data_IF_840836866104
#
_entry.id   IF_840836866104
#
_cell.length_a   1.000
_cell.length_b   1.000
_cell.length_c   1.000
_cell.angle_alpha   90.00
_cell.angle_beta   90.00
_cell.angle_gamma   90.00
#
_symmetry.space_group_name_H-M   'P 1'
#
loop_
_entity.id
_entity.type
_entity.pdbx_description
1 polymer ?
#
# COMPACT_ATOMS: atom_id res chain seq x y z
N UNK A 1 -63.26 -57.56 -36.95
CA UNK A 1 -62.16 -57.20 -36.76
C UNK A 1 -62.45 -55.94 -35.95
N UNK A 2 -62.28 -55.90 -34.73
CA UNK A 2 -62.02 -54.98 -33.28
C UNK A 2 -61.56 -54.18 -33.61
N UNK A 3 -62.23 -52.43 -34.00
CA UNK A 3 -61.48 -51.33 -34.07
C UNK A 3 -61.44 -51.16 -32.54
N UNK A 4 -60.08 -50.59 -32.48
CA UNK A 4 -59.67 -50.16 -31.35
C UNK A 4 -59.80 -49.19 -30.49
N UNK A 5 -60.92 -48.66 -29.99
CA UNK A 5 -61.28 -47.13 -29.66
C UNK A 5 -59.92 -46.82 -28.88
N UNK A 6 -59.31 -45.04 -29.73
CA UNK A 6 -57.90 -44.31 -29.61
C UNK A 6 -58.45 -43.67 -27.93
N UNK A 7 -58.17 -44.34 -27.27
CA UNK A 7 -58.41 -43.13 -25.97
C UNK A 7 -57.77 -42.12 -25.85
N UNK A 8 -57.95 -40.93 -26.83
CA UNK A 8 -57.69 -39.63 -26.69
C UNK A 8 -57.91 -38.87 -25.29
N UNK A 9 -57.03 -38.52 -24.47
CA UNK A 9 -57.26 -37.53 -23.48
C UNK A 9 -57.35 -36.27 -23.28
N UNK A 10 -58.76 -35.56 -23.23
CA UNK A 10 -58.88 -34.50 -23.27
C UNK A 10 -57.83 -33.95 -21.89
N UNK A 11 -57.13 -32.89 -23.04
CA UNK A 11 -55.95 -32.23 -22.14
C UNK A 11 -56.70 -30.90 -21.56
N UNK A 12 -57.20 -30.38 -20.63
CA UNK A 12 -57.64 -29.05 -20.17
C UNK A 12 -56.90 -28.24 -19.89
N UNK A 13 -56.97 -27.50 -21.61
CA UNK A 13 -56.11 -26.30 -21.73
C UNK A 13 -55.93 -25.28 -20.84
N UNK A 14 -56.93 -24.53 -20.15
CA UNK A 14 -57.22 -23.97 -19.64
C UNK A 14 -56.20 -23.86 -18.22
N UNK A 15 -56.46 -25.31 -17.59
CA UNK A 15 -55.65 -25.45 -16.48
C UNK A 15 -54.11 -25.49 -17.10
N UNK A 16 -53.53 -25.78 -17.84
CA UNK A 16 -52.28 -25.82 -18.46
C UNK A 16 -52.03 -24.50 -18.48
N UNK A 17 -52.71 -23.40 -19.24
CA UNK A 17 -52.22 -21.79 -19.24
C UNK A 17 -52.34 -21.80 -17.92
N UNK A 18 -53.09 -21.58 -17.15
CA UNK A 18 -53.01 -21.42 -15.95
C UNK A 18 -51.99 -21.81 -15.09
N UNK A 19 -50.88 -23.25 -15.01
CA UNK A 19 -50.33 -23.09 -14.78
C UNK A 19 -48.98 -22.74 -15.06
N UNK A 20 -48.54 -22.56 -16.62
CA UNK A 20 -47.57 -22.07 -17.02
C UNK A 20 -47.73 -20.42 -16.86
N UNK A 21 -49.39 -20.11 -16.68
CA UNK A 21 -48.39 -18.29 -16.05
C UNK A 21 -48.11 -18.43 -14.25
N UNK A 22 -48.32 -18.80 -14.09
CA UNK A 22 -47.96 -19.34 -12.41
C UNK A 22 -46.38 -19.24 -12.20
N UNK A 23 -46.10 -20.27 -13.16
CA UNK A 23 -44.35 -20.56 -13.19
C UNK A 23 -44.03 -19.57 -13.97
N UNK A 24 -44.41 -18.94 -14.88
CA UNK A 24 -43.59 -17.59 -15.79
C UNK A 24 -43.49 -16.18 -14.55
N UNK A 25 -44.70 -16.38 -13.49
CA UNK A 25 -44.45 -15.02 -12.27
C UNK A 25 -43.20 -15.55 -11.43
N UNK A 26 -43.26 -17.00 -11.57
CA UNK A 26 -42.49 -17.74 -10.14
C UNK A 26 -41.01 -17.13 -11.09
N UNK A 27 -40.76 -17.71 -11.87
CA UNK A 27 -39.78 -17.58 -13.10
C UNK A 27 -39.36 -15.92 -12.76
N UNK A 28 -39.73 -14.97 -13.07
CA UNK A 28 -39.82 -13.33 -12.78
C UNK A 28 -39.90 -13.08 -11.42
N UNK A 29 -40.14 -13.56 -10.04
CA UNK A 29 -39.87 -13.39 -8.98
C UNK A 29 -38.92 -13.48 -8.17
N UNK A 30 -38.00 -15.09 -8.85
CA UNK A 30 -36.54 -15.57 -8.31
C UNK A 30 -35.45 -15.09 -9.32
N UNK A 31 -35.78 -14.51 -10.53
CA UNK A 31 -34.79 -13.50 -11.51
C UNK A 31 -34.43 -11.85 -11.01
N UNK A 32 -35.45 -11.29 -10.08
CA UNK A 32 -35.15 -9.89 -9.61
C UNK A 32 -34.87 -10.18 -7.90
N UNK A 33 -34.98 -11.26 -6.82
CA UNK A 33 -34.22 -11.63 -6.09
C UNK A 33 -32.49 -11.89 -6.48
N UNK A 34 -32.59 -12.96 -7.03
CA UNK A 34 -31.22 -12.97 -7.72
C UNK A 34 -30.28 -11.47 -8.63
N UNK A 35 -30.81 -10.99 -9.03
CA UNK A 35 -30.31 -9.85 -9.51
C UNK A 35 -30.14 -8.81 -8.29
N UNK A 36 -31.47 -8.36 -6.83
CA UNK A 36 -30.95 -7.58 -6.12
C UNK A 36 -29.69 -8.72 -5.42
N UNK A 37 -29.88 -10.06 -5.12
CA UNK A 37 -28.42 -10.52 -4.12
C UNK A 37 -26.79 -10.13 -5.11
N UNK A 38 -27.11 -10.11 -6.24
CA UNK A 38 -26.03 -9.87 -7.07
C UNK A 38 -25.42 -8.91 -6.95
N UNK A 39 -26.01 -7.66 -6.87
CA UNK A 39 -25.74 -6.12 -6.97
C UNK A 39 -25.04 -6.17 -5.53
N UNK A 40 -26.01 -6.43 -4.68
CA UNK A 40 -25.35 -6.68 -2.40
C UNK A 40 -24.27 -7.20 -2.79
N UNK A 41 -23.97 -8.20 -3.62
CA UNK A 41 -22.58 -9.17 -3.57
C UNK A 41 -21.51 -7.97 -4.13
N UNK A 42 -21.93 -7.86 -5.03
CA UNK A 42 -20.93 -6.32 -6.06
C UNK A 42 -20.57 -5.54 -5.18
N UNK A 43 -21.96 -4.71 -4.50
CA UNK A 43 -20.90 -3.58 -4.02
C UNK A 43 -20.62 -4.25 -2.46
N UNK A 44 -20.18 -5.14 -1.50
CA UNK A 44 -19.72 -5.56 -0.83
C UNK A 44 -17.80 -5.70 -1.31
N UNK A 45 -18.29 -6.64 -2.38
CA UNK A 45 -16.70 -7.04 -3.07
C UNK A 45 -15.95 -5.72 -3.65
N UNK A 46 -16.67 -4.81 -4.09
CA UNK A 46 -16.25 -3.55 -4.75
C UNK A 46 -15.41 -2.72 -3.14
N UNK A 47 -16.33 -2.62 -2.02
CA UNK A 47 -15.71 -1.78 -1.01
C UNK A 47 -14.49 -2.87 -0.51
N UNK A 48 -14.51 -4.33 -0.32
CA UNK A 48 -13.37 -5.47 0.32
C UNK A 48 -12.48 -5.15 -0.66
N UNK A 49 -12.40 -5.31 -2.07
CA UNK A 49 -11.70 -5.00 -2.79
C UNK A 49 -10.39 -3.26 -2.79
N UNK A 50 -11.56 -2.38 -2.34
CA UNK A 50 -11.00 -1.25 -2.23
C UNK A 50 -10.20 -0.67 -1.05
N UNK A 51 -10.59 -1.71 0.03
CA UNK A 51 -9.80 -1.69 1.20
C UNK A 51 -8.54 -2.43 1.53
N UNK A 52 -8.76 -3.33 0.30
CA UNK A 52 -7.49 -4.27 0.57
C UNK A 52 -6.24 -3.83 -0.36
N UNK A 53 -7.16 -2.94 -1.60
CA UNK A 53 -5.97 -2.16 -2.53
C UNK A 53 -5.10 -1.05 -1.26
N UNK A 54 -6.17 -0.41 -1.12
CA UNK A 54 -5.39 0.39 0.22
C UNK A 54 -4.74 -0.37 1.20
N UNK A 55 -4.90 -1.43 1.95
CA UNK A 55 -3.47 -1.87 2.79
C UNK A 55 -2.66 -2.18 2.02
N UNK A 56 -2.77 -2.96 0.93
CA UNK A 56 -1.28 -3.54 -0.04
C UNK A 56 -0.61 -2.00 -0.93
N UNK A 57 -1.80 -0.90 -0.78
CA UNK A 57 -0.75 0.23 -1.23
C UNK A 57 -0.03 0.77 -0.13
N UNK A 58 -0.91 1.14 0.91
CA UNK A 58 0.32 0.76 2.15
C UNK A 58 1.19 0.12 2.69
N UNK A 59 1.31 -0.82 2.40
CA UNK A 59 2.62 -2.11 2.60
C UNK A 59 3.86 -1.92 1.51
N UNK A 60 3.00 -1.42 0.50
CA UNK A 60 3.83 -0.85 -0.81
C UNK A 60 4.85 0.15 -0.60
N UNK A 61 4.17 1.12 0.18
CA UNK A 61 4.51 2.16 0.63
C UNK A 61 5.66 2.56 1.74
N UNK A 62 4.86 1.23 2.66
CA UNK A 62 6.17 1.24 4.25
C UNK A 62 7.26 0.51 3.88
N UNK A 63 7.75 0.16 2.90
CA UNK A 63 8.97 -0.47 2.37
C UNK A 63 9.26 -1.59 3.07
N UNK A 64 10.49 -2.69 2.92
CA UNK A 64 10.90 -3.93 3.76
C UNK A 64 11.46 -3.60 4.89
N UNK A 65 11.01 -4.63 5.87
CA UNK A 65 11.16 -3.63 7.39
C UNK A 65 12.96 -3.80 8.02
N UNK A 66 13.47 -4.31 6.93
CA UNK A 66 14.64 -4.19 7.18
C UNK A 66 15.89 -2.84 7.33
N UNK A 67 15.05 -2.34 6.01
CA UNK A 67 15.28 -0.57 5.69
C UNK A 67 14.75 0.38 6.56
N UNK A 68 13.58 0.13 6.85
CA UNK A 68 13.48 0.87 8.07
C UNK A 68 13.95 0.61 9.43
N UNK A 69 14.58 -0.28 10.17
CA UNK A 69 15.23 -0.60 10.99
C UNK A 69 16.47 0.03 10.55
N UNK A 70 17.18 0.20 9.52
CA UNK A 70 18.62 1.32 8.75
C UNK A 70 18.14 2.08 9.06
N UNK A 71 17.23 2.89 8.42
CA UNK A 71 16.83 3.82 8.71
C UNK A 71 16.68 4.59 10.31
N UNK A 72 16.14 4.11 10.83
CA UNK A 72 15.60 4.15 12.57
C UNK A 72 17.06 4.18 12.90
N UNK A 73 18.09 3.37 12.81
CA UNK A 73 19.12 3.40 13.13
C UNK A 73 20.58 4.73 13.00
N UNK A 74 20.18 4.88 12.03
CA UNK A 74 20.25 6.20 10.97
C UNK A 74 20.22 7.88 11.85
N UNK A 75 19.09 7.42 11.73
CA UNK A 75 18.29 8.89 12.70
C UNK A 75 18.52 8.82 14.28
N UNK A 76 19.07 7.39 14.61
CA UNK A 76 19.15 7.84 16.04
C UNK A 76 20.70 8.47 16.21
N UNK A 77 21.74 7.94 15.15
CA UNK A 77 22.98 8.59 15.15
C UNK A 77 22.82 10.08 14.78
N UNK A 78 22.30 10.35 13.33
CA UNK A 78 22.02 11.64 13.71
C UNK A 78 21.77 12.60 14.74
N UNK A 79 20.48 12.21 15.38
CA UNK A 79 19.85 13.05 16.65
C UNK A 79 21.50 13.01 17.64
N UNK A 80 21.58 11.58 17.75
CA UNK A 80 22.70 11.89 19.02
C UNK A 80 24.07 12.10 19.30
N UNK A 81 24.62 12.48 17.64
CA UNK A 81 25.82 12.83 17.49
C UNK A 81 25.51 14.54 17.28
N UNK A 82 24.48 14.57 16.89
CA UNK A 82 24.09 16.39 16.72
C UNK A 82 23.82 17.04 18.10
N UNK A 83 23.29 16.03 19.21
CA UNK A 83 23.57 16.91 20.53
C UNK A 83 24.42 17.20 21.52
N UNK A 84 25.44 15.33 21.11
CA UNK A 84 26.89 16.13 21.31
C UNK A 84 27.46 16.79 20.79
N UNK A 85 27.68 17.02 19.49
CA UNK A 85 28.14 18.34 19.13
C UNK A 85 27.63 20.01 19.42
N UNK A 86 25.84 19.29 19.62
CA UNK A 86 26.05 20.72 20.21
C UNK A 86 26.68 21.06 22.00
N UNK A 87 26.84 20.26 22.65
CA UNK A 87 27.34 20.03 24.16
C UNK A 87 28.71 20.58 24.05
N UNK A 88 29.65 20.06 22.78
CA UNK A 88 30.99 20.08 22.75
C UNK A 88 31.04 21.81 22.13
N UNK A 89 30.18 22.08 21.33
CA UNK A 89 30.12 23.56 20.79
C UNK A 89 30.23 24.90 21.75
N UNK A 90 29.64 24.20 23.33
CA UNK A 90 29.58 25.36 24.47
C UNK A 90 31.13 25.77 24.63
N UNK A 91 32.21 24.97 24.69
CA UNK A 91 33.37 25.00 24.52
C UNK A 91 33.94 26.30 23.46
N UNK A 92 33.56 25.99 22.41
CA UNK A 92 33.90 26.78 21.25
C UNK A 92 33.13 27.31 20.09
N UNK A 93 32.61 28.51 20.70
CA UNK A 93 31.43 29.44 20.52
C UNK A 93 31.31 29.84 18.43
N UNK A 94 31.04 29.08 18.10
CA UNK A 94 30.66 29.27 16.55
C UNK A 94 29.43 29.13 16.11
N UNK A 95 28.72 30.36 16.33
CA UNK A 95 26.86 30.34 15.99
C UNK A 95 26.82 29.20 14.69
N UNK A 96 27.48 29.76 13.74
CA UNK A 96 27.28 28.53 12.22
C UNK A 96 27.01 27.19 13.11
N UNK A 97 28.02 26.79 13.19
CA UNK A 97 28.10 25.47 13.94
C UNK A 97 26.84 25.17 14.54
N UNK A 98 26.48 25.86 15.77
CA UNK A 98 25.14 25.28 16.34
C UNK A 98 23.87 25.75 15.64
N UNK A 99 24.03 26.45 15.22
CA UNK A 99 22.49 26.44 14.10
C UNK A 99 22.77 25.16 13.47
N UNK A 100 23.31 24.79 12.76
CA UNK A 100 23.68 23.76 12.09
C UNK A 100 23.35 22.22 12.89
N UNK A 101 24.13 22.00 13.30
CA UNK A 101 23.53 20.98 14.48
C UNK A 101 21.74 21.17 15.37
N UNK A 102 21.70 22.29 15.62
CA UNK A 102 20.03 22.47 15.93
C UNK A 102 19.27 21.71 14.75
N UNK A 103 19.56 22.08 13.44
CA UNK A 103 18.92 21.71 12.58
C UNK A 103 19.01 20.19 12.18
N UNK A 104 20.29 19.50 12.25
CA UNK A 104 20.42 18.17 12.08
C UNK A 104 19.95 17.42 14.27
N UNK A 105 19.64 17.94 14.87
CA UNK A 105 18.91 17.08 15.96
C UNK A 105 17.13 17.40 15.61
N UNK A 106 16.53 18.40 15.35
CA UNK A 106 15.76 18.56 14.12
C UNK A 106 15.00 17.37 13.13
N UNK A 107 16.09 17.33 12.23
CA UNK A 107 16.10 16.02 11.23
C UNK A 107 16.06 14.97 11.45
N UNK A 108 17.31 14.40 12.53
CA UNK A 108 17.12 13.07 13.21
C UNK A 108 16.39 13.12 14.03
N UNK A 109 15.44 13.51 14.79
CA UNK A 109 14.55 13.08 15.14
C UNK A 109 13.05 12.81 14.61
N UNK A 110 12.91 13.39 13.60
CA UNK A 110 12.10 13.32 12.06
C UNK A 110 12.37 12.41 11.65
N UNK A 111 13.81 12.04 11.43
CA UNK A 111 13.89 10.44 10.74
C UNK A 111 13.13 9.35 11.65
N UNK A 112 13.01 9.64 12.67
CA UNK A 112 13.02 8.63 14.14
C UNK A 112 11.72 8.52 14.16
N UNK A 113 10.56 9.97 13.99
CA UNK A 113 9.36 9.40 13.96
C UNK A 113 8.76 8.99 12.79
N UNK A 114 9.31 9.29 11.61
CA UNK A 114 9.02 8.91 10.16
C UNK A 114 9.47 6.97 10.17
N UNK A 115 10.06 6.84 11.11
CA UNK A 115 10.84 5.40 10.67
C UNK A 115 9.87 4.47 12.01
N UNK A 116 9.96 5.20 13.12
CA UNK A 116 8.97 4.10 14.39
C UNK A 116 7.47 3.39 14.32
N UNK A 117 7.54 3.34 12.82
CA UNK A 117 6.10 2.78 12.80
C UNK A 117 5.68 1.62 13.73
N UNK A 118 6.80 0.87 14.06
CA UNK A 118 6.09 -0.07 15.12
C UNK A 118 5.48 -0.15 16.71
N UNK A 119 5.73 1.50 16.54
CA UNK A 119 5.65 2.05 18.24
C UNK A 119 4.55 3.18 17.95
N UNK A 120 4.74 4.00 17.24
CA UNK A 120 3.80 5.10 16.94
C UNK A 120 2.73 4.94 15.52
N UNK A 121 2.41 3.84 15.30
CA UNK A 121 1.54 4.14 14.04
C UNK A 121 0.09 4.83 13.99
N UNK A 122 0.10 5.62 15.27
CA UNK A 122 -1.18 6.55 15.52
C UNK A 122 -1.03 7.68 16.25
N UNK A 123 1.09 8.39 16.21
CA UNK A 123 1.14 9.36 16.60
C UNK A 123 0.73 10.97 15.66
N UNK A 124 -0.21 11.71 15.94
CA UNK A 124 -1.05 12.88 15.39
C UNK A 124 0.14 13.95 14.64
N UNK A 125 1.77 13.57 15.21
CA UNK A 125 2.99 14.54 14.98
C UNK A 125 3.27 13.55 13.56
N UNK A 126 3.11 12.19 13.09
CA UNK A 126 3.55 11.81 11.61
C UNK A 126 2.41 12.29 10.82
N UNK A 127 1.10 12.18 11.13
CA UNK A 127 -0.02 12.87 10.09
C UNK A 127 0.58 14.34 9.35
N UNK A 128 0.51 15.20 10.45
CA UNK A 128 0.95 16.47 9.83
C UNK A 128 2.20 16.40 9.58
N UNK A 129 3.30 15.86 9.72
CA UNK A 129 4.56 15.84 9.03
C UNK A 129 3.94 14.95 7.48
N UNK A 130 3.15 14.38 7.03
CA UNK A 130 2.73 13.72 6.04
C UNK A 130 1.67 14.37 5.33
N UNK A 131 0.69 15.43 6.38
CA UNK A 131 0.06 16.31 5.59
C UNK A 131 0.76 17.72 5.03
N UNK A 132 2.00 17.82 5.64
CA UNK A 132 2.50 19.21 5.29
C UNK A 132 4.00 18.98 3.98
N UNK A 133 4.48 17.64 4.25
CA UNK A 133 5.45 16.94 2.89
C UNK A 133 5.36 16.22 2.27
N UNK A 134 4.24 16.07 1.81
CA UNK A 134 3.46 15.14 1.04
C UNK A 134 4.35 14.09 0.63
N UNK A 135 5.53 14.71 -0.18
CA UNK A 135 7.13 13.97 -0.55
C UNK A 135 7.46 12.89 -0.21
N UNK A 136 7.32 13.21 1.66
CA UNK A 136 7.63 11.73 2.72
C UNK A 136 6.93 11.16 2.59
N UNK A 137 5.80 10.82 2.10
CA UNK A 137 4.80 9.72 1.72
C UNK A 137 5.63 8.77 1.10
N UNK A 138 6.19 9.24 -0.14
CA UNK A 138 7.11 8.03 -1.40
C UNK A 138 8.04 7.75 -0.67
N UNK A 139 8.26 6.50 -0.83
CA UNK A 139 9.83 5.64 -0.35
C UNK A 139 10.83 6.25 -1.08
N UNK A 140 10.62 6.88 -2.24
CA UNK A 140 11.73 7.36 -3.29
C UNK A 140 11.88 9.57 -1.91
N UNK A 141 10.78 9.98 -2.13
CA UNK A 141 11.37 10.81 -1.21
C UNK A 141 11.63 11.24 0.37
N UNK A 142 11.06 9.64 0.88
CA UNK A 142 12.05 9.56 2.57
C UNK A 142 13.53 9.42 1.98
N UNK A 143 13.92 8.15 0.88
CA UNK A 143 15.00 8.53 0.27
C UNK A 143 15.72 9.66 0.22
N UNK A 144 15.30 10.43 -0.24
CA UNK A 144 15.93 11.91 -1.15
C UNK A 144 16.34 12.82 0.69
N UNK A 145 15.10 12.78 1.08
CA UNK A 145 15.47 13.53 2.51
C UNK A 145 16.65 12.68 3.62
N UNK A 146 16.85 11.56 3.59
CA UNK A 146 17.85 10.64 4.07
C UNK A 146 19.05 11.17 3.47
N UNK A 147 19.51 11.04 2.40
CA UNK A 147 20.41 11.27 1.69
C UNK A 147 20.82 12.69 1.76
N UNK A 148 20.06 14.14 1.81
CA UNK A 148 19.92 15.18 2.02
C UNK A 148 20.93 15.89 3.63
N UNK A 149 19.98 14.62 4.37
CA UNK A 149 20.34 14.96 5.99
C UNK A 149 21.89 14.35 6.13
N UNK A 150 22.22 12.98 5.68
CA UNK A 150 23.62 13.01 5.75
C UNK A 150 24.85 13.20 4.75
N UNK A 151 24.36 14.13 3.85
CA UNK A 151 25.26 14.78 2.86
C UNK A 151 25.31 16.27 3.92
N UNK A 152 23.93 16.71 4.46
CA UNK A 152 24.06 17.95 5.34
C UNK A 152 24.99 17.84 6.72
N UNK A 153 24.80 16.39 7.17
CA UNK A 153 25.85 15.80 8.43
C UNK A 153 27.53 16.22 7.60
N UNK A 154 27.92 15.20 7.15
CA UNK A 154 28.74 14.97 6.70
C UNK A 154 29.85 16.04 6.17
N UNK A 155 28.79 16.83 5.59
CA UNK A 155 29.23 18.69 5.25
C UNK A 155 30.25 19.26 6.35
N UNK A 156 29.09 19.37 7.41
CA UNK A 156 29.52 20.50 8.50
C UNK A 156 31.04 19.98 9.50
N UNK A 157 30.97 18.60 9.81
CA UNK A 157 32.73 18.63 10.45
C UNK A 157 33.24 17.45 9.98
N UNK A 158 34.97 17.76 9.47
CA UNK A 158 35.52 16.49 9.68
C UNK A 158 35.91 16.31 11.02
N UNK A 159 34.94 15.77 11.68
CA UNK A 159 34.62 15.00 12.69
C UNK A 159 33.88 14.02 12.52
N UNK A 160 35.37 12.97 12.57
CA UNK A 160 35.21 11.35 11.91
C UNK A 160 33.51 11.02 11.82
N UNK A 161 32.87 10.66 13.81
CA UNK A 161 32.01 9.86 13.97
C UNK A 161 30.70 10.92 13.18
N UNK A 162 30.37 12.05 12.58
CA UNK A 162 29.73 12.85 12.03
C UNK A 162 29.68 12.53 10.69
N UNK A 163 30.97 12.18 10.07
CA UNK A 163 31.37 12.18 8.63
C UNK A 163 30.95 10.64 8.21
N UNK A 164 30.98 9.44 9.21
CA UNK A 164 30.95 8.26 9.08
C UNK A 164 29.23 7.95 9.57
N UNK A 165 28.76 8.47 10.29
CA UNK A 165 27.25 9.00 10.00
C UNK A 165 26.80 9.18 8.85
N UNK A 166 27.03 10.39 8.65
CA UNK A 166 26.52 11.08 7.56
C UNK A 166 26.49 10.14 5.83
N UNK A 167 28.11 9.61 5.83
CA UNK A 167 28.02 8.54 4.88
C UNK A 167 27.11 7.17 4.98
N UNK A 168 26.79 6.44 6.15
CA UNK A 168 25.52 5.73 6.52
C UNK A 168 24.36 6.20 6.38
N UNK A 169 23.95 7.40 6.72
CA UNK A 169 22.57 7.88 6.27
C UNK A 169 22.55 7.94 4.65
N UNK A 170 23.19 8.62 4.23
CA UNK A 170 23.27 8.50 2.91
C UNK A 170 23.49 7.54 2.03
N UNK A 171 23.73 6.08 2.16
CA UNK A 171 23.81 4.70 1.68
C UNK A 171 22.76 4.60 1.97
N UNK A 172 21.99 4.37 3.18
CA UNK A 172 20.71 3.92 3.35
C UNK A 172 19.99 4.82 2.85
N UNK A 173 19.75 6.27 2.36
CA UNK A 173 19.25 6.77 1.19
C UNK A 173 19.16 6.58 -0.24
N UNK A 174 20.21 6.01 -0.50
CA UNK A 174 20.51 5.59 -1.41
C UNK A 174 19.43 4.23 -1.66
N UNK A 175 19.84 3.36 -0.71
CA UNK A 175 19.17 1.99 -0.91
C UNK A 175 17.27 2.37 -0.99
N UNK A 176 17.08 3.28 -0.53
CA UNK A 176 15.45 3.51 0.00
C UNK A 176 14.94 4.53 -1.49
N UNK A 177 15.84 5.22 -1.81
CA UNK A 177 15.72 5.83 -3.68
C UNK A 177 15.67 4.86 -4.53
N UNK A 178 16.62 3.95 -4.50
CA UNK A 178 16.71 2.44 -5.56
C UNK A 178 15.27 1.74 -5.60
N UNK A 179 15.19 1.10 -4.45
CA UNK A 179 13.86 0.18 -4.29
C UNK A 179 12.49 1.13 -4.35
N UNK A 180 12.67 2.40 -4.15
CA UNK A 180 11.37 3.43 -4.50
C UNK A 180 11.39 3.62 -5.97
N UNK A 181 12.17 3.66 -7.07
CA UNK A 181 12.44 3.54 -8.33
C UNK A 181 12.16 2.58 -8.99
N UNK A 182 12.46 1.23 -8.31
CA UNK A 182 12.65 -0.13 -8.87
C UNK A 182 10.39 -0.75 -8.86
N UNK A 183 10.11 -0.42 -7.86
CA UNK A 183 8.68 -0.25 -7.19
C UNK A 183 8.18 0.37 -7.83
N UNK A 184 8.38 1.50 -8.17
CA UNK A 184 7.43 2.53 -9.66
C UNK A 184 7.13 2.05 -10.47
N UNK A 185 8.92 1.41 -11.38
CA UNK A 185 8.92 1.01 -12.44
C UNK A 185 8.07 -0.21 -12.63
N UNK A 186 7.89 -1.24 -12.03
CA UNK A 186 6.91 -2.35 -11.35
C UNK A 186 6.13 -2.27 -11.82
N UNK A 187 5.13 -1.28 -10.37
CA UNK A 187 3.81 -0.54 -10.21
C UNK A 187 3.05 0.16 -12.09
N UNK A 188 4.04 0.62 -12.55
CA UNK A 188 3.90 1.21 -13.83
C UNK A 188 4.17 0.08 -15.31
N UNK A 189 4.63 -0.30 -15.51
CA UNK A 189 4.81 -1.83 -16.12
C UNK A 189 3.41 -2.63 -15.90
N UNK A 190 3.44 -2.99 -14.92
CA UNK A 190 1.79 -3.48 -14.40
C UNK A 190 0.54 -2.65 -15.03
N UNK A 191 0.26 -1.00 -14.59
CA UNK A 191 -0.73 -0.48 -14.92
C UNK A 191 -0.89 -0.57 -16.25
N UNK A 192 0.10 -0.65 -17.43
CA UNK A 192 0.40 -0.59 -19.11
C UNK A 192 -0.02 -1.63 -19.11
N UNK A 193 0.14 -3.33 -19.01
CA UNK A 193 -0.26 -4.15 -18.95
C UNK A 193 -1.83 -4.97 -18.78
N UNK A 194 -2.02 -4.18 -17.76
CA UNK A 194 -3.75 -4.37 -17.03
C UNK A 194 -4.33 -2.87 -17.55
N UNK A 195 -4.50 -2.64 -18.99
CA UNK A 195 -5.66 -1.64 -19.33
C UNK A 195 -6.95 -2.56 -20.24
N UNK A 196 -6.72 -3.68 -19.78
CA UNK A 196 -8.30 -4.34 -20.56
C UNK A 196 -8.74 -4.96 -18.89
N UNK A 197 -10.26 -4.50 -18.18
CA UNK A 197 -10.59 -4.73 -17.06
C UNK A 197 -10.70 -6.38 -17.06
N UNK A 198 -11.51 -6.95 -18.42
CA UNK A 198 -11.60 -8.38 -18.62
C UNK A 198 -9.92 -9.35 -18.09
N UNK A 199 -9.06 -8.89 -18.75
CA UNK A 199 -7.18 -9.56 -18.26
C UNK A 199 -6.83 -9.30 -17.03
N UNK A 200 -7.27 -8.34 -16.56
CA UNK A 200 -7.07 -8.44 -14.98
C UNK A 200 -7.74 -9.14 -14.41
N UNK A 201 -9.27 -9.20 -14.37
CA UNK A 201 -10.21 -10.38 -13.31
C UNK A 201 -9.57 -11.58 -13.98
N UNK A 202 -8.78 -12.23 -15.34
CA UNK A 202 -8.53 -13.36 -15.72
C UNK A 202 -7.43 -13.77 -15.03
N UNK A 203 -6.10 -12.82 -15.21
CA UNK A 203 -5.34 -13.05 -14.26
C UNK A 203 -5.43 -12.98 -12.64
N UNK A 204 -6.05 -11.89 -12.53
CA UNK A 204 -6.39 -12.24 -11.01
C UNK A 204 -6.99 -13.59 -10.48
N UNK A 205 -8.08 -14.35 -11.26
CA UNK A 205 -8.75 -15.39 -11.17
C UNK A 205 -7.67 -16.53 -10.89
N UNK A 206 -6.74 -16.51 -12.36
CA UNK A 206 -5.33 -17.38 -12.20
C UNK A 206 -4.70 -17.65 -10.97
N UNK A 207 -4.48 -16.62 -10.31
CA UNK A 207 -3.16 -16.25 -9.04
C UNK A 207 -4.17 -16.20 -7.58
N UNK A 208 -5.28 -15.97 -7.76
CA UNK A 208 -6.05 -16.36 -6.26
C UNK A 208 -6.46 -17.67 -5.83
N UNK A 209 -5.09 -18.29 -5.61
CA UNK A 209 -5.24 -19.71 -5.39
C UNK A 209 -6.52 -20.68 -4.40
N UNK A 210 -6.66 -19.52 -3.79
CA UNK A 210 -7.89 -20.05 -2.69
C UNK A 210 -9.13 -19.40 -2.74
N UNK A 211 -9.53 -18.90 -4.00
CA UNK A 211 -10.84 -18.00 -4.34
C UNK A 211 -11.23 -16.80 -3.04
N UNK A 212 -10.37 -16.73 -2.21
CA UNK A 212 -10.49 -15.84 -1.27
C UNK A 212 -11.52 -14.11 -2.14
N UNK A 213 -11.26 -14.20 -3.61
CA UNK A 213 -11.40 -12.66 -3.93
C UNK A 213 -10.49 -11.78 -3.85
N UNK A 214 -9.20 -12.20 -3.13
CA UNK A 214 -7.95 -11.07 -2.79
C UNK A 214 -6.47 -12.01 -2.85
N UNK A 215 -5.86 -11.17 -3.59
CA UNK A 215 -4.44 -11.45 -3.53
C UNK A 215 -3.48 -11.35 -2.17
N UNK A 216 -3.04 -12.51 -1.73
CA UNK A 216 -1.56 -12.66 -0.63
C UNK A 216 -0.70 -12.00 -1.81
N UNK A 217 0.28 -11.32 -0.07
CA UNK A 217 1.30 -10.63 -0.73
C UNK A 217 2.31 -11.51 -1.85
N UNK A 218 2.25 -13.02 -1.29
CA UNK A 218 2.77 -14.28 -2.30
C UNK A 218 2.28 -13.98 -3.91
N UNK A 219 0.58 -14.56 -3.97
CA UNK A 219 0.29 -14.63 -5.01
C UNK A 219 0.88 -13.25 -5.88
N UNK A 220 0.64 -12.14 -5.45
CA UNK A 220 0.82 -10.84 -6.17
C UNK A 220 1.89 -10.79 -6.36
N UNK A 221 3.44 -11.56 -5.77
CA UNK A 221 4.66 -11.21 -6.09
C UNK A 221 4.67 -12.01 -7.58
N UNK A 222 3.81 -12.80 -7.93
CA UNK A 222 4.10 -13.81 -9.20
C UNK A 222 3.11 -13.07 -10.33
N UNK A 223 2.31 -12.61 -9.74
CA UNK A 223 1.92 -11.16 -10.76
C UNK A 223 2.52 -10.37 -11.45
N UNK A 224 3.73 -10.36 -10.15
CA UNK A 224 4.91 -8.68 -10.84
C UNK A 224 5.94 -9.04 -11.28
#
# INVERSE_FOLDING_TARGET
>A
GAVTDSFVPKIDYDAFQASAAVAAAKTAEYSKVAYVKGVEYGKKGAVVASVKAKEMSEFVMDGPIGFRLLAFIGGCGVFWFSVVSMVNMYYNINIWRMIASMYNIFLGFSMLLMESTAVCKRTPWRNEIYTRATFLRTTFGRGFAYVFVGINMSAQHFDWPCFYTGIYVCGVGGLYMMTGIYTQAKVTLLRKHLKDEDTVMEKFDEHDADGSGTLEPEEFAELC
#
